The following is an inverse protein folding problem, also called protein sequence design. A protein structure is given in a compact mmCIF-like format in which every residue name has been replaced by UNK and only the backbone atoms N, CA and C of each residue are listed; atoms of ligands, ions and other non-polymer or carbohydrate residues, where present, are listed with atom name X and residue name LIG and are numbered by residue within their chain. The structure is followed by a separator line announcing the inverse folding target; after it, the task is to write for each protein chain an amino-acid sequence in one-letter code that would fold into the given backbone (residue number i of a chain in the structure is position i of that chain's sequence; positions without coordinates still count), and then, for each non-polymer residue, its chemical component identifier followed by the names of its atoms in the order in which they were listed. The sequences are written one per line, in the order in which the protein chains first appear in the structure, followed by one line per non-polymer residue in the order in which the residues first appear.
data_IF_817344035265
#
_entry.id   IF_817344035265
#
_cell.length_a   1.000
_cell.length_b   1.000
_cell.length_c   1.000
_cell.angle_alpha   90.00
_cell.angle_beta   90.00
_cell.angle_gamma   90.00
#
_symmetry.space_group_name_H-M   'P 1'
#
loop_
_entity.id
_entity.type
_entity.pdbx_description
1 polymer ?
#
# COMPACT_ATOMS: atom_id res chain seq x y z
N UNK A 1 -11.19 18.37 -22.66
CA UNK A 1 -10.36 16.85 -23.11
C UNK A 1 -9.64 16.36 -21.79
N UNK A 2 -10.25 15.73 -21.22
CA UNK A 2 -9.63 15.03 -19.65
C UNK A 2 -9.00 13.91 -20.84
N UNK A 3 -7.34 14.16 -20.87
CA UNK A 3 -6.81 12.82 -21.35
C UNK A 3 -7.25 11.18 -20.67
N UNK A 4 -7.76 10.37 -21.48
CA UNK A 4 -7.37 9.12 -20.73
C UNK A 4 -6.69 8.89 -19.51
N UNK A 5 -6.94 8.45 -18.68
CA UNK A 5 -6.63 8.13 -17.45
C UNK A 5 -5.64 6.97 -17.78
N UNK A 6 -4.78 6.80 -17.62
CA UNK A 6 -3.77 5.75 -18.67
C UNK A 6 -3.13 5.10 -17.08
N UNK A 7 -3.33 4.07 -16.96
CA UNK A 7 -2.67 3.29 -15.96
C UNK A 7 -1.25 3.23 -15.61
N UNK A 8 -0.77 3.28 -15.01
CA UNK A 8 0.74 3.54 -14.33
C UNK A 8 1.69 2.65 -15.49
N UNK A 9 1.36 1.56 -15.72
CA UNK A 9 2.25 0.72 -16.29
C UNK A 9 2.54 0.66 -17.69
N UNK A 10 0.88 1.66 -18.22
CA UNK A 10 1.08 2.40 -19.69
C UNK A 10 2.02 3.59 -19.89
N UNK A 11 2.12 4.40 -18.95
CA UNK A 11 2.27 5.92 -18.55
C UNK A 11 3.63 5.80 -19.56
N UNK A 12 4.32 4.81 -19.33
CA UNK A 12 6.24 5.20 -19.49
C UNK A 12 6.86 5.94 -18.24
N UNK A 13 6.30 5.82 -17.53
CA UNK A 13 7.02 6.27 -16.09
C UNK A 13 8.18 5.19 -15.39
N UNK A 14 9.36 5.79 -14.67
CA UNK A 14 10.10 4.86 -14.59
C UNK A 14 10.90 4.13 -15.40
N UNK A 15 11.16 4.98 -16.11
CA UNK A 15 11.74 4.78 -17.89
C UNK A 15 13.85 4.28 -17.40
N UNK A 16 13.68 5.35 -16.29
CA UNK A 16 14.96 5.15 -16.31
C UNK A 16 15.36 4.00 -14.82
N UNK A 17 14.27 3.04 -14.54
CA UNK A 17 14.21 1.99 -13.61
C UNK A 17 15.05 0.69 -14.21
N UNK A 18 15.49 0.15 -14.15
CA UNK A 18 15.57 -1.26 -14.70
C UNK A 18 14.50 -2.42 -14.76
N UNK A 19 13.65 -2.54 -16.19
CA UNK A 19 12.51 -3.19 -16.34
C UNK A 19 11.98 -4.21 -15.34
N UNK A 20 13.35 -5.23 -14.40
CA UNK A 20 12.50 -5.97 -13.47
C UNK A 20 11.56 -5.44 -12.27
N UNK A 21 12.13 -4.18 -12.34
CA UNK A 21 11.65 -3.76 -10.83
C UNK A 21 10.39 -2.50 -11.28
N UNK A 22 9.99 -1.97 -12.57
CA UNK A 22 8.97 -1.48 -13.04
C UNK A 22 8.02 -1.70 -12.35
N UNK A 23 7.79 -2.84 -12.44
CA UNK A 23 6.29 -3.93 -12.10
C UNK A 23 5.30 -3.41 -10.58
N UNK A 24 6.45 -3.88 -9.88
CA UNK A 24 6.33 -2.93 -8.04
C UNK A 24 6.03 -1.38 -8.18
N UNK A 25 6.85 -1.05 -8.94
CA UNK A 25 6.69 0.72 -8.91
C UNK A 25 5.25 0.95 -9.81
N UNK A 26 5.03 0.66 -10.42
CA UNK A 26 3.48 0.97 -11.22
C UNK A 26 2.64 0.60 -10.50
N UNK A 27 3.00 -0.86 -9.42
CA UNK A 27 1.86 -1.40 -8.40
C UNK A 27 1.57 -0.25 -7.40
N UNK A 28 2.74 0.24 -6.61
CA UNK A 28 2.42 1.48 -5.78
C UNK A 28 1.96 2.87 -6.44
N UNK A 29 2.02 3.52 -7.50
CA UNK A 29 1.39 4.35 -8.02
C UNK A 29 0.14 4.24 -8.25
N UNK A 30 -0.78 2.85 -8.85
CA UNK A 30 -2.00 2.89 -9.14
C UNK A 30 -2.44 2.60 -7.87
N UNK A 31 -2.05 1.86 -6.66
CA UNK A 31 -2.31 2.04 -5.05
C UNK A 31 -2.84 3.58 -4.80
N UNK A 32 -1.94 4.53 -5.32
CA UNK A 32 -1.63 5.79 -4.47
C UNK A 32 -3.21 6.30 -5.39
N UNK A 33 -2.96 6.22 -6.62
CA UNK A 33 -4.63 6.41 -7.47
C UNK A 33 -5.74 6.40 -6.94
N UNK A 34 -5.79 4.76 -6.86
CA UNK A 34 -6.85 4.30 -6.64
C UNK A 34 -7.30 4.27 -5.17
N UNK A 35 -6.74 4.67 -4.08
CA UNK A 35 -7.05 5.00 -2.52
C UNK A 35 -7.72 5.95 -2.67
N UNK A 36 -6.69 7.31 -3.11
CA UNK A 36 -6.94 8.96 -3.51
C UNK A 36 -8.29 8.82 -4.04
N UNK A 37 -8.81 8.14 -5.17
CA UNK A 37 -9.76 8.31 -5.72
C UNK A 37 -11.29 7.88 -4.90
N UNK A 38 -11.00 6.97 -4.74
CA UNK A 38 -12.28 5.93 -3.92
C UNK A 38 -12.59 6.59 -1.93
N UNK A 39 -11.58 7.33 -2.00
CA UNK A 39 -11.67 7.90 -0.02
C UNK A 39 -11.92 9.23 0.01
N UNK A 40 -11.76 9.84 -1.46
CA UNK A 40 -11.74 11.41 -1.45
C UNK A 40 -12.90 12.04 -0.71
N UNK A 41 -14.27 11.11 -0.69
CA UNK A 41 -16.00 11.56 -0.09
C UNK A 41 -15.87 11.32 1.23
N UNK A 42 -14.72 10.27 1.55
CA UNK A 42 -15.09 9.75 3.00
C UNK A 42 -15.08 10.78 4.46
N UNK A 43 -15.80 10.91 5.34
CA UNK A 43 -15.61 11.57 6.80
C UNK A 43 -14.49 11.15 7.43
N UNK A 44 -14.02 11.79 8.25
CA UNK A 44 -13.00 11.28 9.28
C UNK A 44 -13.55 10.48 10.29
N UNK A 45 -15.08 10.07 10.72
CA UNK A 45 -15.49 9.06 11.24
C UNK A 45 -15.39 7.92 10.68
N UNK A 46 -16.01 7.84 9.50
CA UNK A 46 -15.78 7.00 8.90
C UNK A 46 -14.71 6.08 8.13
N UNK A 47 -13.25 6.79 8.20
CA UNK A 47 -12.23 6.42 8.24
C UNK A 47 -11.96 4.88 9.23
N UNK A 48 -12.51 4.82 10.61
CA UNK A 48 -12.19 4.22 11.37
C UNK A 48 -13.55 2.99 11.72
N UNK A 49 -14.13 3.29 10.48
CA UNK A 49 -15.60 2.59 10.69
C UNK A 49 -15.68 0.95 10.50
N UNK A 50 -16.29 0.33 11.02
CA UNK A 50 -16.44 -1.04 10.42
C UNK A 50 -17.52 -1.95 10.14
N UNK A 51 -18.08 -1.35 8.45
CA UNK A 51 -19.11 -1.55 7.86
C UNK A 51 -19.26 -3.27 8.04
N UNK A 52 -20.08 -3.68 7.94
CA UNK A 52 -20.86 -5.14 7.84
C UNK A 52 -19.49 -5.76 8.21
N UNK A 53 -18.70 -5.35 9.69
CA UNK A 53 -17.92 -6.42 9.92
C UNK A 53 -16.38 -6.50 9.09
N UNK A 54 -16.04 -5.49 7.77
CA UNK A 54 -15.31 -5.15 6.79
C UNK A 54 -13.77 -4.65 8.01
N UNK A 55 -12.88 -4.48 7.60
CA UNK A 55 -11.80 -4.10 8.32
C UNK A 55 -12.27 -2.41 7.96
N UNK A 56 -11.92 -1.42 9.39
CA UNK A 56 -11.83 -0.17 9.01
C UNK A 56 -10.71 0.39 7.87
N UNK A 57 -10.78 1.11 6.99
CA UNK A 57 -10.13 1.75 6.14
C UNK A 57 -9.18 2.44 6.54
N UNK A 58 -8.46 2.90 7.76
CA UNK A 58 -7.43 3.54 8.28
C UNK A 58 -6.22 2.32 8.75
N UNK A 59 -7.47 1.28 9.02
CA UNK A 59 -6.16 -0.59 9.35
C UNK A 59 -5.65 -0.36 7.81
N UNK A 60 -6.68 -0.42 6.48
CA UNK A 60 -5.93 -0.85 5.32
C UNK A 60 -4.83 -0.04 4.85
N UNK A 61 -5.09 1.04 5.05
CA UNK A 61 -4.44 2.21 4.58
C UNK A 61 -2.68 1.85 5.29
N UNK A 62 -3.20 2.07 6.81
CA UNK A 62 -1.83 1.73 7.76
C UNK A 62 -1.17 0.25 7.21
N UNK A 63 -1.88 -0.95 7.08
CA UNK A 63 -1.14 -2.57 6.25
C UNK A 63 -0.59 -2.00 5.34
N UNK A 64 -1.00 -1.22 4.36
CA UNK A 64 -0.42 -1.23 3.08
C UNK A 64 1.00 -0.42 3.39
N UNK A 65 0.87 0.42 4.25
CA UNK A 65 2.26 1.56 4.40
C UNK A 65 3.23 0.47 4.97
N UNK A 66 2.89 0.18 5.99
CA UNK A 66 3.47 -0.79 7.27
C UNK A 66 4.20 -1.73 6.30
N UNK A 67 3.12 -2.94 5.87
CA UNK A 67 3.44 -4.04 4.74
C UNK A 67 4.77 -4.00 4.20
N UNK A 68 4.67 -2.79 3.10
CA UNK A 68 5.60 -2.16 2.21
C UNK A 68 6.81 -1.75 2.84
N UNK A 69 7.02 -1.18 4.08
CA UNK A 69 8.19 -0.50 4.28
C UNK A 69 8.61 -2.48 5.15
N UNK A 70 8.40 -2.86 6.12
CA UNK A 70 8.56 -4.15 6.36
C UNK A 70 8.78 -5.23 5.28
N UNK A 71 8.33 -5.70 4.14
CA UNK A 71 8.45 -6.48 3.13
C UNK A 71 9.85 -5.89 2.82
N UNK A 72 9.74 -4.70 2.58
CA UNK A 72 10.95 -3.67 1.83
C UNK A 72 12.42 -3.98 2.66
N UNK A 73 12.27 -4.08 3.65
CA UNK A 73 13.66 -4.57 4.84
C UNK A 73 14.09 -6.36 4.94
N UNK A 74 13.25 -6.87 4.02
CA UNK A 74 13.26 -8.54 4.07
C UNK A 74 14.45 -8.15 2.67
N UNK A 75 13.64 -7.38 1.60
CA UNK A 75 13.94 -7.13 0.08
C UNK A 75 16.41 -6.47 0.64
N UNK A 76 16.13 -5.45 1.66
CA UNK A 76 17.86 -5.13 1.85
C UNK A 76 18.18 -6.15 2.70
N UNK A 77 17.59 -7.54 2.76
CA UNK A 77 18.59 -8.65 3.64
C UNK A 77 18.04 -8.12 5.18
N UNK A 78 17.76 -7.38 5.71
CA UNK A 78 17.70 -6.66 7.22
C UNK A 78 17.14 -7.42 8.09
N UNK A 79 16.35 -7.37 9.19
CA UNK A 79 15.56 -8.09 10.18
C UNK A 79 14.98 -6.65 10.29
N UNK A 80 13.37 -6.58 11.00
CA UNK A 80 12.44 -5.65 11.33
C UNK A 80 13.11 -5.06 12.56
N UNK A 81 13.07 -3.95 12.92
CA UNK A 81 13.24 -3.22 14.09
C UNK A 81 12.33 -2.76 15.11
N UNK A 82 12.53 -2.58 15.93
CA UNK A 82 10.98 -2.94 17.27
C UNK A 82 10.00 -1.45 16.87
N UNK A 83 10.50 -0.31 16.26
CA UNK A 83 9.39 0.84 15.48
C UNK A 83 8.92 -0.02 14.50
N UNK A 84 9.01 -0.80 13.46
CA UNK A 84 8.50 -1.71 12.88
C UNK A 84 7.08 -2.77 13.52
N UNK A 85 8.12 -3.48 13.94
CA UNK A 85 6.81 -4.71 15.00
C UNK A 85 5.95 -3.11 16.17
N UNK A 86 6.38 -2.58 16.64
CA UNK A 86 5.29 -1.69 17.25
C UNK A 86 3.89 -1.17 16.26
N UNK A 87 4.58 -0.85 15.22
CA UNK A 87 3.71 0.00 14.09
C UNK A 87 2.82 -1.29 13.78
N UNK A 88 3.09 -2.44 13.47
CA UNK A 88 2.66 -3.68 13.32
C UNK A 88 1.34 -3.97 14.16
N UNK A 89 1.77 -4.03 15.42
CA UNK A 89 0.89 -4.47 16.52
C UNK A 89 -0.21 -3.14 16.66
N UNK A 90 -0.09 -2.02 16.04
CA UNK A 90 -0.79 -0.66 16.52
C UNK A 90 -1.50 -0.29 15.03
N UNK A 91 -1.91 -1.25 14.10
CA UNK A 91 -2.44 -1.05 12.93
C UNK A 91 -3.85 -0.76 12.85
N UNK A 92 -4.49 -1.35 13.85
CA UNK A 92 -5.82 -1.42 13.96
C UNK A 92 -6.70 0.00 15.02
N UNK A 93 -5.70 0.22 15.96
CA UNK A 93 -5.69 1.33 16.26
C UNK A 93 -6.47 2.65 15.82
N UNK A 94 -7.28 3.15 16.32
CA UNK A 94 -8.00 4.34 15.46
C UNK A 94 -7.31 6.14 16.12
N UNK A 95 -7.30 6.59 14.78
CA UNK A 95 -6.97 7.86 15.38
C UNK A 95 -6.35 9.04 14.52
N UNK A 96 -5.62 8.20 13.81
CA UNK A 96 -5.48 9.03 12.11
C UNK A 96 -6.18 9.36 11.11
N UNK A 97 -6.60 10.82 10.81
CA UNK A 97 -7.06 11.37 9.75
C UNK A 97 -6.47 10.97 9.06
N UNK A 98 -7.66 11.03 7.64
CA UNK A 98 -7.49 10.32 6.02
C UNK A 98 -6.25 10.67 5.32
N UNK A 99 -5.75 12.12 5.78
CA UNK A 99 -5.09 12.92 5.41
C UNK A 99 -3.22 12.46 5.86
N UNK A 100 -3.94 12.51 7.08
CA UNK A 100 -2.73 11.66 7.74
C UNK A 100 -1.87 10.26 7.39
N UNK A 101 -2.73 9.22 6.98
CA UNK A 101 -2.43 8.19 6.86
C UNK A 101 -1.82 7.91 5.48
N UNK A 102 -2.64 8.99 4.47
CA UNK A 102 -2.55 9.13 2.84
C UNK A 102 -0.87 9.61 2.89
N UNK A 103 -0.78 10.62 3.72
CA UNK A 103 0.71 11.17 3.68
C UNK A 103 1.91 10.66 4.00
N UNK A 104 1.77 9.44 5.27
CA UNK A 104 2.36 8.24 5.35
C UNK A 104 2.80 6.95 4.62
N UNK A 105 1.47 6.62 4.15
CA UNK A 105 1.84 5.61 2.48
C UNK A 105 2.59 6.46 1.58
N UNK A 106 2.12 7.46 1.26
CA UNK A 106 2.99 8.39 0.27
C UNK A 106 4.75 8.32 0.87
N UNK A 107 4.50 8.86 1.65
CA UNK A 107 6.32 8.30 2.09
C UNK A 107 7.33 7.25 2.06
N UNK A 108 6.19 6.25 2.52
CA UNK A 108 6.87 4.97 2.66
C UNK A 108 7.17 4.61 1.21
N UNK A 109 5.84 4.75 0.07
CA UNK A 109 6.56 4.59 -1.27
C UNK A 109 7.78 5.18 -2.26
N UNK A 110 7.29 6.31 -1.90
CA UNK A 110 8.31 7.35 -2.46
C UNK A 110 9.72 6.81 -1.68
N UNK A 111 9.99 6.45 -0.54
CA UNK A 111 11.15 5.72 0.35
C UNK A 111 11.62 4.48 -0.37
N UNK A 112 10.46 3.20 -1.02
CA UNK A 112 10.65 2.60 -1.82
C UNK A 112 11.61 2.69 -3.22
N UNK A 113 10.77 4.05 -3.70
CA UNK A 113 11.43 4.52 -5.40
C UNK A 113 13.24 4.66 -4.89
N UNK A 114 13.39 5.16 -4.01
CA UNK A 114 14.55 5.86 -4.14
C UNK A 114 15.73 4.83 -3.85
N UNK A 115 15.01 3.48 -2.96
CA UNK A 115 15.70 2.13 -2.53
C UNK A 115 15.84 1.34 -3.94
N UNK A 116 14.93 1.42 -4.54
CA UNK A 116 14.82 0.41 -5.47
C UNK A 116 15.25 1.15 -7.04
N UNK A 117 15.56 2.51 -7.27
CA UNK A 117 16.83 2.59 -7.81
C UNK A 117 18.50 2.23 -7.53
N UNK A 118 18.65 1.88 -6.26
CA UNK A 118 19.52 1.30 -5.84
C UNK A 118 19.74 -0.09 -5.85
N UNK A 119 18.92 -0.99 -6.20
CA UNK A 119 19.18 -1.79 -6.34
C UNK A 119 20.04 -2.60 -7.59
N UNK A 120 20.79 -3.93 -7.57
CA UNK A 120 21.46 -4.14 -8.41
C UNK A 120 20.58 -5.06 -8.87
N UNK A 121 20.06 -5.16 -10.32
CA UNK A 121 19.67 -6.37 -11.39
C UNK A 121 20.17 -7.61 -11.03
N UNK A 122 21.06 -8.14 -10.73
CA UNK A 122 21.91 -8.77 -10.67
C UNK A 122 21.73 -9.74 -9.27
N UNK A 123 21.27 -8.65 -8.41
CA UNK A 123 20.87 -9.45 -7.22
C UNK A 123 19.46 -10.06 -6.95
N UNK A 124 18.78 -9.81 -7.99
CA UNK A 124 16.83 -10.21 -8.55
C UNK A 124 16.76 -11.27 -7.54
N UNK A 125 18.17 -12.49 -7.93
CA UNK A 125 17.67 -13.82 -7.92
C UNK A 125 18.16 -14.13 -6.26
N UNK A 126 18.94 -13.30 -5.62
CA UNK A 126 19.70 -13.40 -4.38
C UNK A 126 18.44 -14.04 -3.39
N UNK A 127 19.10 -15.14 -2.43
CA UNK A 127 17.85 -15.71 -1.38
C UNK A 127 18.13 -14.77 -0.12
N UNK A 128 16.57 -14.63 0.30
CA UNK A 128 16.29 -13.80 1.52
C UNK A 128 15.62 -14.27 2.61
N UNK A 129 15.85 -14.13 3.58
CA UNK A 129 14.58 -14.97 4.67
C UNK A 129 14.05 -14.07 5.65
N UNK A 130 12.75 -14.53 5.31
CA UNK A 130 11.45 -13.32 6.04
C UNK A 130 11.38 -13.78 7.67
N UNK A 131 10.99 -13.23 8.36
CA UNK A 131 10.87 -12.93 10.15
C UNK A 131 11.78 -13.73 10.45
N UNK A 132 11.45 -14.02 11.78
CA UNK A 132 12.44 -14.96 12.70
C UNK A 132 12.54 -16.18 12.65
N UNK A 133 11.69 -16.73 11.66
CA UNK A 133 12.28 -18.52 11.24
C UNK A 133 13.49 -18.53 9.83
N UNK A 134 13.22 -17.10 9.24
CA UNK A 134 14.31 -17.13 8.16
C UNK A 134 13.49 -17.74 6.75
N UNK A 135 12.08 -17.76 6.49
CA UNK A 135 11.47 -18.47 5.75
C UNK A 135 11.61 -18.06 4.45
N UNK A 136 12.51 -19.05 3.32
CA UNK A 136 13.30 -18.88 2.33
C UNK A 136 12.37 -18.29 1.48
N UNK A 137 12.59 -17.30 0.66
CA UNK A 137 12.38 -16.26 -0.31
C UNK A 137 13.80 -15.79 -1.62
N UNK A 138 13.30 -14.98 -2.13
CA UNK A 138 14.75 -14.02 -3.01
C UNK A 138 13.57 -12.75 -3.30
N UNK A 139 15.20 -12.23 -3.41
CA UNK A 139 14.68 -10.31 -3.57
C UNK A 139 13.34 -10.12 -4.59
N UNK A 140 13.06 -11.04 -5.79
CA UNK A 140 12.36 -10.99 -6.74
C UNK A 140 11.27 -11.39 -6.15
N UNK A 141 10.92 -12.60 -5.43
CA UNK A 141 9.68 -13.09 -4.87
C UNK A 141 9.42 -11.63 -3.39
N UNK A 142 9.99 -11.18 -3.16
CA UNK A 142 9.53 -10.08 -2.42
C UNK A 142 8.80 -9.06 -3.04
N UNK A 143 9.74 -8.72 -4.26
CA UNK A 143 8.82 -7.23 -5.08
C UNK A 143 8.11 -7.58 -5.29
N UNK A 144 7.45 -8.89 -5.98
CA UNK A 144 6.75 -9.13 -6.09
C UNK A 144 5.09 -9.47 -5.55
N UNK A 145 5.54 -9.79 -4.07
CA UNK A 145 5.00 -9.76 -2.86
C UNK A 145 4.34 -8.67 -2.51
N UNK A 146 5.37 -7.90 -2.60
CA UNK A 146 4.84 -6.79 -2.07
C UNK A 146 3.78 -5.73 -3.13
N UNK A 147 4.05 -6.35 -4.78
CA UNK A 147 2.92 -5.47 -5.51
C UNK A 147 2.04 -6.36 -5.23
N UNK A 148 1.30 -7.96 -5.04
CA UNK A 148 0.32 -8.44 -4.81
C UNK A 148 -0.13 -8.42 -3.56
N UNK A 149 0.64 -8.33 -2.67
CA UNK A 149 -0.13 -8.23 -1.08
C UNK A 149 -0.19 -6.53 -0.82
N UNK A 150 -0.40 -5.46 -1.62
CA UNK A 150 -0.58 -4.58 -2.02
C UNK A 150 -1.92 -4.15 -2.08
N UNK A 151 -2.09 -4.52 -4.00
CA UNK A 151 -3.04 -4.54 -4.47
C UNK A 151 -4.27 -5.36 -3.50
N UNK A 152 -4.22 -6.62 -3.03
CA UNK A 152 -4.87 -7.36 -2.27
C UNK A 152 -5.95 -6.26 -1.55
N UNK A 153 -4.91 -5.89 -0.80
CA UNK A 153 -4.84 -4.71 0.47
C UNK A 153 -6.21 -3.16 -0.48
N UNK A 154 -5.52 -2.72 -1.40
CA UNK A 154 -6.19 -1.48 -1.92
C UNK A 154 -7.45 -1.94 -2.36
N UNK A 155 -7.80 -3.39 -3.00
CA UNK A 155 -9.29 -4.04 -3.32
C UNK A 155 -10.20 -4.05 -2.16
N UNK A 156 -9.99 -4.14 -1.00
CA UNK A 156 -10.50 -4.23 0.07
C UNK A 156 -10.54 -3.02 0.92
N UNK A 157 -9.88 -2.07 0.52
CA UNK A 157 -9.94 -1.00 1.32
C UNK A 157 -11.09 0.31 0.31
N UNK A 158 -11.14 -0.23 -1.39
CA UNK A 158 -12.14 0.22 -2.12
C UNK A 158 -13.59 -0.26 -1.78
N UNK A 159 -13.52 -1.86 -1.36
CA UNK A 159 -14.74 -2.65 -0.94
C UNK A 159 -15.40 -1.28 0.34
N UNK A 160 -14.82 -1.29 1.35
CA UNK A 160 -14.69 -1.07 2.66
C UNK A 160 -15.46 0.62 2.09
N UNK A 161 -14.45 1.88 1.29
CA UNK A 161 -15.19 2.78 1.36
C UNK A 161 -16.40 2.93 0.38
N UNK A 162 -16.60 2.01 -0.57
CA UNK A 162 -18.23 1.62 -1.33
C UNK A 162 -19.40 1.29 -0.04
N UNK A 163 -18.63 0.96 0.51
CA UNK A 163 -19.61 0.11 1.47
C UNK A 163 -19.88 1.18 2.29
N UNK A 164 -18.98 2.19 3.06
CA UNK A 164 -19.28 3.48 3.47
C UNK A 164 -20.27 4.17 3.07
N UNK A 165 -19.79 4.59 1.74
CA UNK A 165 -20.82 6.12 0.83
C UNK A 165 -22.23 5.14 0.78
N UNK A 166 -21.92 3.49 0.40
CA UNK A 166 -23.37 3.29 0.21
C UNK A 166 -24.90 3.31 1.42
N UNK A 167 -23.54 3.06 2.60
CA UNK A 167 -24.53 3.54 3.87
C UNK A 167 -25.32 4.95 4.12
N UNK A 168 -24.05 5.84 4.01
CA UNK A 168 -24.13 7.10 4.35
C UNK A 168 -24.70 7.97 3.41
N UNK A 169 -25.11 7.57 2.15
CA UNK A 169 -26.23 7.95 1.00
C UNK A 169 -27.44 7.14 1.47
N UNK A 170 -28.00 6.52 1.86
CA UNK A 170 -29.13 5.72 2.66
C UNK A 170 -29.64 6.32 3.99
N UNK A 171 -28.67 6.97 4.67
CA UNK A 171 -29.15 7.99 5.51
C UNK A 171 -29.38 9.19 5.90
N UNK A 172 -29.08 10.06 4.95
CA UNK A 172 -29.64 11.20 3.89
C UNK A 172 -30.72 11.29 4.04
N UNK A 173 -31.30 12.15 4.78
CA UNK A 173 -32.99 12.40 4.48
C UNK A 173 -33.67 12.96 3.02
N UNK A 174 -34.14 12.32 2.61
CA UNK A 174 -34.42 12.72 0.93
C UNK A 174 -34.98 13.97 1.21
N UNK A 175 -34.89 15.81 0.61
CA UNK A 175 -35.05 16.99 0.56
C UNK A 175 -36.25 16.89 -0.10
#
# INVERSE_FOLDING_TARGET
MTQPNIEPWLSGSHSAIHPCFRPLLFSLEQAQQDLRHWTLRLSEEQVWAQPLALAPLGFQLRHIAGSVDRLFTYVEGNQLNERQLTALRSEMIPGASLSELLTEMDAVFQGVVQKVELLDAIAITENRGVGRKQLPTTVIGLLVHIAEHTQRHVGQAILTAKVLSAIGTANSPSQ
#
